data_IF_555842976813
#
_entry.id   IF_555842976813
#
_cell.length_a   1.000
_cell.length_b   1.000
_cell.length_c   1.000
_cell.angle_alpha   90.00
_cell.angle_beta   90.00
_cell.angle_gamma   90.00
#
_symmetry.space_group_name_H-M   'P 1'
#
loop_
_entity.id
_entity.type
_entity.pdbx_description
1 polymer ?
#
# COMPACT_ATOMS: atom_id res chain seq x y z
N UNK A 1 5.95 -30.06 26.88
CA UNK A 1 5.78 -28.79 27.29
C UNK A 1 5.61 -28.36 25.42
N UNK A 2 4.66 -28.69 24.91
CA UNK A 2 3.98 -28.04 23.42
C UNK A 2 4.28 -26.89 23.67
N UNK A 3 5.18 -26.46 22.66
CA UNK A 3 5.82 -25.31 22.42
C UNK A 3 4.62 -24.52 21.37
N UNK A 4 4.21 -23.07 21.13
CA UNK A 4 3.79 -22.44 20.85
C UNK A 4 4.19 -22.07 19.42
N UNK A 5 3.99 -23.28 18.82
CA UNK A 5 4.14 -22.67 16.84
C UNK A 5 3.11 -21.45 16.25
N UNK A 6 4.02 -20.56 15.75
CA UNK A 6 2.39 -19.69 15.27
C UNK A 6 1.60 -20.16 13.89
N UNK A 7 0.74 -19.79 13.68
CA UNK A 7 -0.32 -19.97 13.08
C UNK A 7 -0.58 -18.94 12.50
N UNK A 8 -0.50 -19.27 10.75
CA UNK A 8 -1.72 -18.24 9.99
C UNK A 8 -2.93 -18.13 9.65
N UNK A 9 -3.84 -17.37 9.56
CA UNK A 9 -4.96 -17.77 9.03
C UNK A 9 -5.25 -17.31 7.51
N UNK A 10 -5.29 -18.03 6.40
CA UNK A 10 -5.75 -17.44 5.10
C UNK A 10 -7.30 -18.00 5.16
N UNK A 11 -7.95 -17.42 3.52
CA UNK A 11 -8.80 -16.98 3.69
C UNK A 11 -10.26 -18.36 3.77
N UNK A 12 -9.24 -19.39 3.67
CA UNK A 12 -10.25 -20.82 3.89
C UNK A 12 -9.25 -21.60 4.45
N UNK A 13 -8.33 -21.30 5.12
CA UNK A 13 -7.40 -22.35 6.28
C UNK A 13 -6.32 -22.09 7.01
N UNK A 14 -6.67 -22.60 8.15
CA UNK A 14 -5.49 -22.46 9.03
C UNK A 14 -4.08 -22.83 8.80
N UNK A 15 -2.96 -22.41 8.49
CA UNK A 15 -1.67 -23.22 8.01
C UNK A 15 -0.48 -22.98 8.72
N UNK A 16 0.32 -24.02 9.57
CA UNK A 16 1.72 -23.25 9.98
C UNK A 16 2.39 -22.01 9.37
N UNK A 17 2.77 -21.11 10.10
CA UNK A 17 3.15 -19.73 9.73
C UNK A 17 4.63 -19.90 8.80
N UNK A 18 4.26 -19.79 7.46
CA UNK A 18 5.09 -19.47 6.40
C UNK A 18 6.19 -18.77 6.57
N UNK A 19 7.32 -19.06 7.28
CA UNK A 19 8.47 -17.71 7.69
C UNK A 19 8.75 -17.08 5.98
N UNK A 20 8.48 -17.57 4.90
CA UNK A 20 8.98 -16.75 3.97
C UNK A 20 8.30 -16.21 2.27
N UNK A 21 6.77 -15.88 3.63
CA UNK A 21 5.72 -15.47 2.66
C UNK A 21 5.84 -13.97 3.10
N UNK A 22 5.32 -12.38 2.44
CA UNK A 22 5.40 -11.61 2.83
C UNK A 22 4.70 -11.65 4.12
N UNK A 23 4.87 -10.34 5.22
CA UNK A 23 4.40 -10.39 6.29
C UNK A 23 3.10 -9.43 6.10
N UNK A 24 2.01 -9.37 6.50
CA UNK A 24 0.65 -8.42 6.51
C UNK A 24 0.74 -7.82 7.72
N UNK A 25 0.70 -6.29 8.19
CA UNK A 25 0.99 -5.26 8.67
C UNK A 25 0.58 -4.19 8.61
N UNK A 26 0.09 -3.55 9.62
CA UNK A 26 -0.53 -1.56 9.28
C UNK A 26 0.17 -1.22 9.27
N UNK A 27 0.39 0.43 8.77
CA UNK A 27 1.47 1.01 8.43
C UNK A 27 2.35 1.37 10.34
N UNK A 28 2.08 1.35 10.83
CA UNK A 28 2.66 1.92 12.48
C UNK A 28 3.62 0.97 12.56
N UNK A 29 3.28 -0.83 12.24
CA UNK A 29 3.89 -1.76 12.16
C UNK A 29 4.94 -1.84 11.70
N UNK A 30 4.82 -1.17 10.46
CA UNK A 30 6.03 -1.61 8.94
C UNK A 30 6.92 -0.23 9.18
N UNK A 31 6.27 0.57 9.52
CA UNK A 31 7.32 1.82 10.09
C UNK A 31 8.15 2.00 11.65
N UNK A 32 7.24 1.44 12.50
CA UNK A 32 8.24 0.28 13.56
C UNK A 32 9.12 -0.37 13.75
N UNK A 33 9.17 -1.37 12.31
CA UNK A 33 10.00 -2.18 12.22
C UNK A 33 11.39 -1.45 11.48
N UNK A 34 11.09 -0.69 10.64
CA UNK A 34 11.86 0.17 9.52
C UNK A 34 13.12 0.90 10.82
N UNK A 35 12.33 1.72 11.66
CA UNK A 35 12.73 2.32 12.61
C UNK A 35 13.74 1.18 13.96
N UNK A 36 13.61 0.27 13.65
CA UNK A 36 13.94 -0.42 15.00
C UNK A 36 15.48 -0.87 13.80
N UNK A 37 14.89 -1.00 12.77
CA UNK A 37 16.15 -2.05 11.91
C UNK A 37 17.51 -0.77 11.54
N UNK A 38 16.69 0.34 11.43
CA UNK A 38 17.51 1.51 11.16
C UNK A 38 18.65 1.57 12.51
N UNK A 39 18.03 1.51 13.60
CA UNK A 39 19.42 1.50 15.55
C UNK A 39 19.97 0.07 15.47
N UNK A 40 19.32 -0.99 14.77
CA UNK A 40 19.94 -2.00 14.58
C UNK A 40 21.47 -2.06 13.75
N UNK A 41 20.87 -1.46 12.46
CA UNK A 41 22.20 -1.60 11.36
C UNK A 41 22.89 -0.24 11.29
N UNK A 42 22.40 1.09 12.23
CA UNK A 42 23.25 2.48 12.04
C UNK A 42 23.10 3.11 10.96
N UNK A 43 21.98 2.35 9.77
CA UNK A 43 21.54 2.99 8.14
C UNK A 43 20.33 3.68 8.53
N UNK A 44 20.02 4.34 7.58
CA UNK A 44 19.04 5.01 7.29
C UNK A 44 17.71 4.41 6.91
N UNK A 45 17.04 3.30 7.55
CA UNK A 45 16.04 2.61 7.05
C UNK A 45 14.61 3.51 7.16
N UNK A 46 13.56 3.09 5.96
CA UNK A 46 12.20 3.51 6.30
C UNK A 46 11.31 2.71 4.77
N UNK A 47 10.38 3.07 5.13
CA UNK A 47 9.24 3.19 3.90
C UNK A 47 10.08 4.35 2.56
N UNK A 48 9.13 2.68 1.35
CA UNK A 48 9.64 4.27 0.38
C UNK A 48 8.78 5.33 0.38
N UNK A 49 8.83 6.18 -0.51
CA UNK A 49 7.71 7.09 -1.08
C UNK A 49 6.67 6.71 -1.98
N UNK A 50 5.75 7.51 -2.55
CA UNK A 50 5.27 6.77 -3.99
C UNK A 50 5.99 6.80 -5.19
N UNK A 51 6.98 8.08 -5.30
CA UNK A 51 7.68 8.43 -6.43
C UNK A 51 8.86 7.44 -5.91
N UNK A 52 9.71 6.75 -5.06
CA UNK A 52 10.73 5.47 -4.97
C UNK A 52 10.15 4.40 -5.13
N UNK A 53 8.86 3.87 -4.92
CA UNK A 53 8.15 2.89 -5.52
C UNK A 53 7.89 2.75 -7.03
N UNK A 54 7.62 3.95 -7.28
CA UNK A 54 7.32 4.20 -8.98
C UNK A 54 8.83 4.01 -9.67
N UNK A 55 10.17 4.81 -9.14
CA UNK A 55 10.99 3.68 -9.34
C UNK A 55 11.34 2.74 -9.62
N UNK A 56 10.98 1.81 -8.46
CA UNK A 56 11.25 0.29 -8.49
C UNK A 56 10.53 -0.07 -9.42
N UNK A 57 9.42 0.30 -9.88
CA UNK A 57 8.35 -0.56 -10.64
C UNK A 57 8.74 0.03 -12.17
N UNK A 58 9.31 0.68 -12.47
CA UNK A 58 10.30 1.21 -13.92
C UNK A 58 12.02 0.41 -13.73
N UNK A 59 12.68 0.52 -12.72
CA UNK A 59 13.97 -0.19 -12.73
C UNK A 59 13.54 -1.67 -12.73
N UNK A 60 12.71 -2.41 -12.26
CA UNK A 60 12.10 -3.84 -12.32
C UNK A 60 11.48 -3.58 -13.92
N UNK A 61 11.62 -3.18 -15.01
CA UNK A 61 10.94 -3.26 -16.40
C UNK A 61 9.51 -3.67 -16.38
N UNK A 62 8.44 -3.25 -15.14
CA UNK A 62 6.92 -4.07 -15.33
C UNK A 62 6.39 -3.39 -16.34
N UNK A 63 5.17 -3.58 -16.79
CA UNK A 63 4.44 -3.24 -17.71
C UNK A 63 2.91 -3.64 -17.03
N UNK A 64 1.76 -2.90 -17.61
CA UNK A 64 0.80 -3.27 -16.90
C UNK A 64 0.16 -4.57 -17.15
N UNK A 65 -0.45 -5.07 -16.54
CA UNK A 65 -1.18 -6.54 -16.56
C UNK A 65 -1.75 -6.52 -17.62
N UNK A 66 -1.93 -7.64 -18.69
CA UNK A 66 -3.09 -7.83 -20.05
C UNK A 66 -4.07 -8.66 -19.27
N UNK A 67 -5.35 -8.30 -19.49
CA UNK A 67 -6.45 -8.32 -19.19
C UNK A 67 -6.89 -9.53 -19.76
N UNK A 68 -6.08 -10.43 -20.58
CA UNK A 68 -5.96 -11.72 -21.50
C UNK A 68 -5.03 -12.88 -21.19
N UNK A 69 -4.07 -12.66 -19.90
CA UNK A 69 -3.03 -13.30 -19.80
C UNK A 69 -3.05 -13.13 -18.28
N UNK A 70 -2.57 -14.50 -17.73
CA UNK A 70 -2.30 -14.72 -16.31
C UNK A 70 -0.98 -13.74 -15.98
N UNK A 71 -1.31 -12.56 -15.30
CA UNK A 71 0.02 -11.78 -14.82
C UNK A 71 1.43 -13.08 -14.24
N UNK A 72 2.28 -11.84 -14.65
CA UNK A 72 3.52 -12.75 -13.95
C UNK A 72 4.22 -11.91 -12.51
N UNK A 73 2.93 -12.03 -11.52
CA UNK A 73 2.78 -11.66 -10.42
C UNK A 73 1.61 -12.06 -9.49
N UNK A 74 1.62 -12.16 -8.41
CA UNK A 74 0.49 -12.61 -7.48
C UNK A 74 -0.64 -11.77 -7.22
N UNK A 75 -1.39 -11.44 -8.88
CA UNK A 75 -2.21 -10.20 -8.41
C UNK A 75 -3.36 -11.13 -9.00
N UNK A 76 -4.84 -10.77 -9.44
CA UNK A 76 -5.81 -11.05 -10.40
C UNK A 76 -6.73 -12.30 -9.55
N UNK A 77 -6.24 -12.73 -8.43
CA UNK A 77 -6.50 -14.23 -7.86
C UNK A 77 -6.40 -15.30 -8.92
N UNK A 78 -4.80 -15.16 -9.78
CA UNK A 78 -4.67 -15.77 -10.62
C UNK A 78 -4.05 -16.98 -10.81
N UNK A 79 -3.27 -17.37 -9.12
CA UNK A 79 -2.72 -18.35 -8.90
C UNK A 79 -3.52 -18.34 -7.45
N UNK A 80 -3.62 -17.65 -6.05
CA UNK A 80 -4.34 -18.30 -5.37
C UNK A 80 -4.86 -17.53 -4.43
N UNK A 81 -5.68 -17.86 -3.56
CA UNK A 81 -6.33 -17.20 -2.32
C UNK A 81 -5.65 -16.46 -1.14
N UNK A 82 -4.68 -16.75 -1.42
CA UNK A 82 -3.73 -15.70 -0.47
C UNK A 82 -2.31 -15.27 -1.20
N UNK A 83 -1.60 -15.05 0.00
CA UNK A 83 0.23 -14.52 -0.72
C UNK A 83 0.67 -15.99 -1.04
N UNK A 84 1.91 -15.61 -1.44
CA UNK A 84 3.03 -16.81 -1.65
C UNK A 84 4.24 -16.55 -1.37
N UNK A 85 5.26 -17.52 -1.76
CA UNK A 85 6.33 -17.17 -1.13
C UNK A 85 7.14 -15.82 -1.68
N UNK A 86 8.12 -15.26 -1.10
CA UNK A 86 8.53 -13.65 -1.69
C UNK A 86 9.98 -14.24 -2.47
N UNK A 87 9.57 -15.53 -2.83
CA UNK A 87 10.72 -15.97 -4.01
C UNK A 87 10.57 -16.61 -5.31
N UNK A 88 9.22 -16.11 -5.62
CA UNK A 88 8.03 -16.99 -6.71
C UNK A 88 8.02 -16.28 -7.77
N UNK A 89 7.88 -14.64 -7.63
CA UNK A 89 7.90 -13.51 -8.63
C UNK A 89 9.02 -12.96 -8.60
N UNK A 90 9.96 -13.07 -9.86
CA UNK A 90 10.75 -12.56 -10.00
C UNK A 90 10.86 -11.18 -11.03
N UNK A 91 11.07 -9.91 -10.58
CA UNK A 91 10.76 -8.88 -11.29
C UNK A 91 11.96 -7.94 -11.63
N UNK A 92 12.60 -8.51 -12.91
CA UNK A 92 14.28 -7.87 -12.88
C UNK A 92 15.46 -8.47 -11.84
N UNK A 93 15.80 -7.76 -11.23
CA UNK A 93 16.71 -8.04 -10.01
C UNK A 93 15.40 -8.14 -8.72
N UNK A 94 14.42 -7.62 -8.36
CA UNK A 94 13.63 -7.82 -7.67
C UNK A 94 12.78 -8.92 -7.69
N UNK A 95 11.80 -9.44 -6.46
CA UNK A 95 10.82 -9.71 -6.46
C UNK A 95 9.31 -9.27 -5.97
N UNK A 96 8.50 -9.85 -6.46
CA UNK A 96 7.36 -8.94 -5.99
C UNK A 96 6.87 -7.69 -5.96
N UNK A 97 7.50 -6.76 -6.81
CA UNK A 97 7.34 -5.24 -6.93
C UNK A 97 6.06 -4.73 -7.06
N UNK A 98 5.27 -5.68 -7.92
CA UNK A 98 3.99 -5.43 -8.31
C UNK A 98 3.33 -7.31 -7.07
N UNK A 99 2.11 -7.23 -6.51
CA UNK A 99 1.30 -8.33 -6.14
C UNK A 99 1.62 -8.99 -4.81
N UNK A 100 1.40 -9.77 -4.94
CA UNK A 100 1.30 -10.81 -3.60
C UNK A 100 0.35 -9.68 -2.51
N UNK A 101 1.29 -8.81 -1.85
CA UNK A 101 0.69 -7.50 -0.42
C UNK A 101 0.53 -6.40 -1.24
N UNK A 102 -0.41 -5.58 -1.00
CA UNK A 102 0.09 -4.12 -0.92
C UNK A 102 1.27 -3.29 0.00
N UNK A 103 1.52 -2.32 -0.60
CA UNK A 103 2.86 -1.85 -0.39
C UNK A 103 2.72 -0.80 0.70
N UNK A 104 2.78 -0.56 2.22
CA UNK A 104 3.00 0.82 2.42
C UNK A 104 3.91 1.71 2.30
N UNK A 105 3.61 3.24 2.29
CA UNK A 105 4.66 4.26 1.38
C UNK A 105 4.14 5.21 2.55
N UNK A 106 5.23 6.03 2.46
CA UNK A 106 5.47 7.21 3.56
C UNK A 106 4.90 8.57 2.86
N UNK A 107 4.43 8.43 2.07
CA UNK A 107 3.32 9.48 0.98
C UNK A 107 2.19 9.55 1.78
N UNK A 108 1.35 10.47 2.67
CA UNK A 108 0.37 10.74 2.62
C UNK A 108 -0.49 11.22 0.84
N UNK A 109 -1.74 10.41 1.27
CA UNK A 109 -2.21 10.99 -0.32
C UNK A 109 -2.54 12.57 -0.10
N UNK A 110 -2.73 13.31 -1.42
CA UNK A 110 -2.51 14.50 -1.88
C UNK A 110 -3.11 14.89 -2.87
N UNK A 111 -3.30 16.10 -3.72
CA UNK A 111 -3.92 16.41 -4.83
C UNK A 111 -2.37 16.84 -5.67
N UNK A 112 -2.30 15.85 -6.92
CA UNK A 112 -2.11 16.46 -7.88
C UNK A 112 -1.83 18.01 -8.36
N UNK A 113 -0.74 18.41 -8.95
CA UNK A 113 -1.42 19.86 -9.54
C UNK A 113 -1.87 20.04 -10.68
N UNK A 114 -3.11 20.79 -10.92
CA UNK A 114 -4.59 20.04 -11.34
C UNK A 114 -5.13 19.21 -11.26
N UNK A 115 -4.88 19.09 -10.12
CA UNK A 115 -6.28 18.03 -9.67
C UNK A 115 -7.47 18.62 -10.05
N UNK A 116 -8.56 17.75 -10.46
CA UNK A 116 -10.14 18.24 -10.22
C UNK A 116 -11.37 17.07 -9.84
N UNK A 117 -11.69 17.44 -9.06
CA UNK A 117 -12.95 15.96 -8.79
C UNK A 117 -13.88 15.80 -10.04
N UNK A 118 -14.23 14.64 -9.71
CA UNK A 118 -14.70 13.76 -10.94
C UNK A 118 -16.16 14.40 -10.53
N UNK A 119 -16.81 14.79 -11.45
CA UNK A 119 -18.17 15.59 -11.49
C UNK A 119 -19.47 14.27 -11.05
N UNK A 120 -19.19 12.87 -10.89
CA UNK A 120 -20.42 12.35 -10.17
C UNK A 120 -19.48 11.23 -9.29
N UNK A 121 -18.52 11.70 -9.16
CA UNK A 121 -18.17 10.79 -7.73
C UNK A 121 -16.74 11.81 -7.13
N UNK A 122 -17.69 12.43 -6.45
CA UNK A 122 -16.58 14.14 -5.87
C UNK A 122 -16.02 14.01 -4.42
N UNK A 123 -16.57 12.42 -3.43
CA UNK A 123 -15.74 12.43 -2.64
C UNK A 123 -15.30 10.96 -2.62
N UNK A 124 -14.77 10.40 -3.48
CA UNK A 124 -14.14 9.13 -3.60
C UNK A 124 -12.42 9.97 -3.02
N UNK A 125 -11.81 10.50 -3.29
CA UNK A 125 -10.13 10.87 -3.05
C UNK A 125 -10.52 11.99 -2.33
N UNK A 126 -11.14 12.96 -2.57
CA UNK A 126 -11.11 14.33 -1.39
C UNK A 126 -11.08 14.11 -0.44
N UNK A 127 -12.16 13.17 0.55
CA UNK A 127 -12.32 12.92 1.57
C UNK A 127 -10.41 12.55 2.20
N UNK A 128 -9.69 11.43 1.56
CA UNK A 128 -8.01 11.08 2.18
C UNK A 128 -7.33 11.70 2.13
N UNK A 129 -7.23 13.18 1.64
CA UNK A 129 -6.66 14.21 1.48
C UNK A 129 -6.57 14.98 3.16
N UNK A 130 -6.41 14.63 3.88
CA UNK A 130 -6.37 14.45 5.44
C UNK A 130 -5.06 14.71 6.25
N UNK A 131 -4.18 13.82 5.57
CA UNK A 131 -2.85 13.75 6.42
C UNK A 131 -2.77 12.36 7.42
N UNK A 132 -3.58 11.75 7.27
CA UNK A 132 -4.08 10.39 8.08
C UNK A 132 -4.00 9.57 7.19
N UNK A 133 -4.34 9.25 6.00
CA UNK A 133 -4.05 8.16 4.77
C UNK A 133 -2.75 8.08 4.26
N UNK A 134 -2.35 7.36 4.12
CA UNK A 134 -0.97 6.78 3.85
C UNK A 134 -1.34 6.33 2.51
N UNK A 135 -0.69 6.43 1.18
CA UNK A 135 -0.59 5.38 0.09
C UNK A 135 -0.03 4.34 0.21
N UNK A 136 -0.84 3.26 -0.51
CA UNK A 136 -0.35 1.78 -1.16
C UNK A 136 -0.33 1.46 -1.92
N UNK A 137 0.83 0.63 -2.50
CA UNK A 137 1.07 0.60 -3.99
C UNK A 137 0.79 -1.37 -4.27
N UNK A 138 0.84 -1.25 -5.45
CA UNK A 138 1.11 -2.78 -5.90
C UNK A 138 0.34 -3.50 -5.95
N UNK A 139 -1.28 -3.33 -5.60
CA UNK A 139 -1.76 -4.69 -5.68
C UNK A 139 -1.74 -5.70 -4.26
N UNK A 140 -2.57 -6.66 -3.65
CA UNK A 140 -2.45 -7.58 -3.42
C UNK A 140 -2.90 -8.64 -4.13
N UNK A 141 -2.51 -9.98 -3.69
CA UNK A 141 -3.30 -11.13 -4.67
C UNK A 141 -4.64 -10.58 -4.85
N UNK A 142 -5.64 -10.31 -4.15
CA UNK A 142 -6.89 -10.24 -4.46
C UNK A 142 -7.32 -8.82 -5.13
N UNK A 143 -5.98 -8.01 -5.68
CA UNK A 143 -6.22 -7.02 -5.87
C UNK A 143 -6.26 -6.93 -7.59
N UNK A 144 -7.56 -6.63 -8.75
CA UNK A 144 -8.15 -6.55 -9.81
C UNK A 144 -8.31 -5.49 -10.33
N UNK A 145 -8.20 -5.27 -11.75
CA UNK A 145 -8.90 -3.90 -12.28
C UNK A 145 -7.70 -2.94 -11.93
N UNK A 146 -7.90 -1.67 -11.40
CA UNK A 146 -7.96 -0.48 -11.09
C UNK A 146 -7.31 -0.50 -10.02
N UNK A 147 -7.41 -1.78 -9.16
CA UNK A 147 -6.36 -1.90 -7.62
C UNK A 147 -5.15 -2.57 -8.45
N UNK A 148 -5.08 -2.73 -9.22
CA UNK A 148 -3.51 -3.66 -9.93
C UNK A 148 -2.78 -2.64 -10.53
N UNK A 149 -3.00 -1.53 -10.98
CA UNK A 149 -2.81 -0.85 -11.92
C UNK A 149 -2.07 0.12 -11.94
N UNK A 150 -0.14 -0.03 -11.98
CA UNK A 150 0.82 1.23 -11.11
C UNK A 150 0.42 2.32 -10.82
N UNK A 151 -0.16 2.89 -11.55
CA UNK A 151 -0.44 4.71 -11.23
C UNK A 151 -1.70 4.84 -10.31
N UNK A 152 -2.42 3.78 -9.95
CA UNK A 152 -3.40 3.58 -9.24
C UNK A 152 -2.75 4.39 -7.48
N UNK A 153 -4.05 5.30 -7.13
CA UNK A 153 -3.46 5.85 -5.91
C UNK A 153 -4.33 5.59 -4.75
N UNK A 154 -4.41 4.33 -4.17
CA UNK A 154 -5.27 4.10 -2.83
C UNK A 154 -4.52 4.30 -1.87
N UNK A 155 -5.11 5.14 -0.72
CA UNK A 155 -4.99 5.43 0.31
C UNK A 155 -5.66 4.91 1.26
N UNK A 156 -5.03 4.52 2.65
CA UNK A 156 -5.74 3.83 3.61
C UNK A 156 -5.52 4.62 4.86
N UNK A 157 -6.24 4.41 5.81
CA UNK A 157 -5.49 5.29 7.14
C UNK A 157 -4.70 3.46 8.17
N UNK A 158 -3.84 4.49 8.44
CA UNK A 158 -2.50 3.94 9.03
C UNK A 158 -2.64 2.54 10.30
N UNK A 159 -3.71 2.57 10.79
CA UNK A 159 -3.96 1.38 11.63
C UNK A 159 -4.72 0.51 11.33
N UNK A 160 -5.13 0.11 9.81
CA UNK A 160 -6.23 -0.90 9.24
C UNK A 160 -5.47 -2.15 8.87
N UNK A 161 -5.42 -2.97 8.89
CA UNK A 161 -4.93 -3.94 8.08
C UNK A 161 -5.96 -4.23 6.52
N UNK A 162 -5.09 -4.44 5.52
CA UNK A 162 -5.57 -4.39 3.91
C UNK A 162 -4.73 -5.31 2.91
N UNK A 163 -4.11 -6.51 3.50
CA UNK A 163 -3.95 -6.97 2.41
C UNK A 163 -2.27 -6.36 2.58
N UNK A 164 -1.83 -6.09 3.12
CA UNK A 164 -0.94 -4.93 3.01
C UNK A 164 0.87 -5.23 3.92
N UNK A 165 1.79 -5.26 3.48
CA UNK A 165 3.04 -5.58 3.98
C UNK A 165 3.52 -4.33 3.44
N UNK A 166 5.24 -4.43 3.42
CA UNK A 166 5.76 -3.44 3.18
C UNK A 166 7.49 -3.75 2.52
N UNK A 167 7.85 -2.85 1.93
CA UNK A 167 9.36 -2.93 1.62
C UNK A 167 9.91 -1.87 2.11
N UNK A 168 11.17 -1.91 2.64
CA UNK A 168 12.02 -0.96 2.91
C UNK A 168 12.89 -0.63 2.11
N UNK A 169 13.65 0.56 1.88
CA UNK A 169 14.75 1.34 1.57
C UNK A 169 15.69 1.89 2.37
N UNK A 170 17.15 2.03 2.05
CA UNK A 170 18.07 2.46 2.80
C UNK A 170 18.36 3.68 1.85
N UNK A 171 18.01 5.24 2.58
CA UNK A 171 18.15 6.27 2.17
C UNK A 171 18.39 6.97 2.94
N UNK A 172 19.60 8.11 2.13
CA UNK A 172 20.06 9.43 2.95
C UNK A 172 18.91 10.78 3.12
N UNK A 173 18.05 10.64 2.34
CA UNK A 173 17.02 11.43 2.26
C UNK A 173 15.48 11.19 3.09
N UNK A 174 15.11 12.06 3.68
CA UNK A 174 13.92 12.27 4.31
C UNK A 174 13.12 12.48 3.06
N UNK A 175 11.81 12.21 3.00
CA UNK A 175 10.87 11.89 2.11
C UNK A 175 10.26 13.74 2.37
N UNK A 176 9.65 14.10 1.63
CA UNK A 176 9.48 15.26 1.15
C UNK A 176 7.78 14.89 1.53
N UNK A 177 7.40 15.76 2.56
CA UNK A 177 6.31 15.56 3.26
C UNK A 177 5.28 17.12 2.19
N UNK A 178 4.47 16.07 1.46
CA UNK A 178 3.42 17.06 0.73
C UNK A 178 2.58 17.41 1.70
N UNK A 179 2.10 18.00 2.31
CA UNK A 179 1.01 18.51 3.24
C UNK A 179 -0.03 18.63 2.63
N UNK A 180 -1.19 18.31 2.10
CA UNK A 180 -2.29 18.54 1.92
C UNK A 180 -3.18 19.11 2.85
N UNK A 181 -3.74 20.48 2.93
CA UNK A 181 -4.51 20.62 3.74
C UNK A 181 -6.26 21.02 2.71
N UNK A 182 -7.00 19.74 2.10
CA UNK A 182 -8.19 20.29 1.87
C UNK A 182 -9.10 19.83 1.94
N UNK A 183 -9.18 19.54 3.69
CA UNK A 183 -10.10 19.20 4.62
C UNK A 183 -9.92 20.11 5.91
N UNK A 184 -10.70 20.68 6.28
CA UNK A 184 -10.50 21.64 7.56
C UNK A 184 -12.00 20.99 8.31
N UNK A 185 -12.07 20.70 9.73
CA UNK A 185 -12.57 20.79 10.31
C UNK A 185 -14.46 21.58 9.86
N UNK A 186 -13.66 22.71 9.94
CA UNK A 186 -14.68 24.25 8.70
C UNK A 186 -15.05 23.57 7.53
N UNK A 187 -14.68 23.45 7.01
CA UNK A 187 -14.85 23.07 5.37
C UNK A 187 -15.83 21.71 5.60
N UNK A 188 -15.70 20.43 6.59
CA UNK A 188 -16.60 19.36 6.52
C UNK A 188 -17.75 19.87 7.66
N UNK A 189 -17.73 20.97 8.22
CA UNK A 189 -18.77 21.28 9.14
C UNK A 189 -19.87 22.02 8.47
N UNK A 190 -19.48 22.97 7.20
CA UNK A 190 -19.98 23.86 6.39
C UNK A 190 -20.66 22.93 5.30
N UNK A 191 -20.08 21.52 4.58
CA UNK A 191 -20.36 20.93 3.53
C UNK A 191 -21.83 20.21 4.36
N UNK A 192 -21.29 19.95 5.49
CA UNK A 192 -22.28 18.31 6.34
C UNK A 192 -23.35 19.71 6.60
N UNK A 193 -23.64 21.19 6.94
CA UNK A 193 -24.56 21.80 7.14
C UNK A 193 -25.14 22.22 5.77
N UNK A 194 -24.74 22.10 4.77
CA UNK A 194 -25.34 22.50 3.41
C UNK A 194 -25.97 21.09 3.01
N UNK A 195 -25.73 20.52 2.68
CA UNK A 195 -25.79 19.16 2.74
C UNK A 195 -26.99 18.31 3.23
N UNK A 196 -27.02 18.46 4.76
CA UNK A 196 -27.76 18.00 5.61
C UNK A 196 -28.58 18.49 6.80
N UNK A 197 -27.66 19.85 6.94
CA UNK A 197 -28.19 20.63 8.16
C UNK A 197 -30.20 21.14 8.33
N UNK A 198 -30.73 20.99 6.70
CA UNK A 198 -31.85 21.31 6.57
C UNK A 198 -32.70 20.28 7.03
N UNK A 199 -32.52 19.64 7.92
CA UNK A 199 -33.88 18.96 8.92
C UNK A 199 -34.20 18.62 11.01
#
# INVERSE_FOLDING_TARGET
TQGHDWQLRLMTEEIPMPLDWPVEVNYHEAKAFCQWLSQQQQQQIRLPSEDEWQRLYQYAQLDHPSASQRCQANLHLDYAASACPVTQFQHGELFDVVGNVWQWTETPTYPFTGFDVHPIYDDFTTPTFDDRHNLIKGGSWISCGNESHHSSRYAFRRHFFQHAGFRYIVADHQPFAVSSRYETDKLMSEYAEFHYGDN
#
